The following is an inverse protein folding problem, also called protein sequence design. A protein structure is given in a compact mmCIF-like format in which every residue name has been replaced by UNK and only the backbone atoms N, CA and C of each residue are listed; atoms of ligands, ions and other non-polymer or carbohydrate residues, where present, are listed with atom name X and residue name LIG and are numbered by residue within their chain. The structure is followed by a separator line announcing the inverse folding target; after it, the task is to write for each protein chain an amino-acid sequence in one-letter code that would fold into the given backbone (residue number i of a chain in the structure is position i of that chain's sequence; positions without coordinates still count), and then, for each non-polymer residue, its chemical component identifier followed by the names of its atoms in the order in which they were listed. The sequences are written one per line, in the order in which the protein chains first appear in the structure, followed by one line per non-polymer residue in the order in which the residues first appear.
data_IF_392466051211
#
_entry.id   IF_392466051211
#
_cell.length_a   1.000
_cell.length_b   1.000
_cell.length_c   1.000
_cell.angle_alpha   90.00
_cell.angle_beta   90.00
_cell.angle_gamma   90.00
#
_symmetry.space_group_name_H-M   'P 1'
#
loop_
_entity.id
_entity.type
_entity.pdbx_description
1 polymer ?
#
# COMPACT_ATOMS: atom_id res chain seq x y z
N UNK A 1 69.61 -19.28 62.46
CA UNK A 1 69.83 -19.98 60.78
C UNK A 1 68.36 -20.31 60.90
N UNK A 2 67.58 -19.63 59.83
CA UNK A 2 66.87 -19.71 58.41
C UNK A 2 65.38 -20.44 58.46
N UNK A 3 64.70 -20.30 59.80
CA UNK A 3 63.37 -21.30 59.37
C UNK A 3 62.06 -20.51 59.90
N UNK A 4 61.84 -18.99 60.02
CA UNK A 4 60.74 -18.25 60.56
C UNK A 4 60.57 -17.00 59.87
N UNK A 5 61.31 -16.79 58.56
CA UNK A 5 60.63 -16.12 57.81
C UNK A 5 59.84 -16.20 56.60
N UNK A 6 60.05 -17.72 56.12
CA UNK A 6 59.79 -18.14 54.84
C UNK A 6 57.80 -18.28 54.94
N UNK A 7 57.44 -18.63 56.50
CA UNK A 7 56.11 -18.57 56.80
C UNK A 7 54.73 -17.73 56.42
N UNK A 8 55.38 -16.59 56.71
CA UNK A 8 54.92 -15.32 56.94
C UNK A 8 54.98 -14.71 55.72
N UNK A 9 55.61 -14.91 54.86
CA UNK A 9 55.80 -14.26 53.11
C UNK A 9 54.57 -15.02 52.57
N UNK A 10 54.40 -16.62 52.49
CA UNK A 10 54.00 -17.43 52.21
C UNK A 10 52.06 -17.13 52.33
N UNK A 11 51.86 -17.29 53.50
CA UNK A 11 50.63 -17.00 54.26
C UNK A 11 50.11 -15.23 53.70
N UNK A 12 50.71 -14.21 53.30
CA UNK A 12 50.37 -12.71 52.77
C UNK A 12 50.13 -13.10 51.21
N UNK A 13 50.92 -13.75 50.19
CA UNK A 13 50.39 -13.75 49.09
C UNK A 13 49.18 -14.95 48.91
N UNK A 14 48.76 -15.65 49.72
CA UNK A 14 47.43 -16.58 49.80
C UNK A 14 46.27 -15.77 49.80
N UNK A 15 46.54 -15.04 51.03
CA UNK A 15 45.30 -14.13 51.23
C UNK A 15 45.16 -12.96 50.57
N UNK A 16 46.27 -12.65 49.95
CA UNK A 16 46.20 -11.35 48.85
C UNK A 16 45.32 -11.61 47.47
N UNK A 17 45.39 -13.18 46.74
CA UNK A 17 44.92 -14.57 45.74
C UNK A 17 43.62 -14.30 46.03
N UNK A 18 42.70 -14.89 47.36
CA UNK A 18 41.35 -15.29 47.32
C UNK A 18 41.29 -13.78 47.47
N UNK A 19 41.35 -12.97 48.25
CA UNK A 19 40.62 -11.34 47.56
C UNK A 19 40.11 -10.98 46.49
N UNK A 20 41.16 -11.30 45.93
CA UNK A 20 41.21 -10.54 44.18
C UNK A 20 40.52 -11.31 43.39
N UNK A 21 40.21 -12.97 43.76
CA UNK A 21 39.20 -13.72 42.64
C UNK A 21 37.82 -13.46 43.08
N UNK A 22 37.40 -13.42 44.50
CA UNK A 22 35.89 -13.50 44.65
C UNK A 22 36.02 -11.49 44.19
N UNK A 23 36.47 -10.95 43.99
CA UNK A 23 35.57 -9.51 43.56
C UNK A 23 35.68 -9.32 42.47
N UNK A 24 36.36 -10.03 41.39
CA UNK A 24 36.32 -10.55 39.73
C UNK A 24 34.95 -11.26 39.96
N UNK A 25 34.82 -12.29 40.37
CA UNK A 25 33.99 -13.17 40.47
C UNK A 25 32.56 -12.74 40.55
N UNK A 26 32.04 -11.42 41.61
CA UNK A 26 31.16 -10.61 42.23
C UNK A 26 30.94 -9.59 41.16
N UNK A 27 32.17 -8.83 40.37
CA UNK A 27 32.01 -8.06 39.28
C UNK A 27 31.09 -8.53 37.66
N UNK A 28 31.80 -10.11 37.29
CA UNK A 28 31.19 -10.79 36.42
C UNK A 28 29.53 -10.63 36.72
N UNK A 29 29.38 -11.04 37.47
CA UNK A 29 28.00 -11.18 38.17
C UNK A 29 27.41 -10.01 38.22
N UNK A 30 27.33 -9.32 38.86
CA UNK A 30 26.90 -8.00 38.76
C UNK A 30 27.01 -7.18 37.42
N UNK A 31 28.21 -7.54 36.32
CA UNK A 31 28.04 -6.88 34.75
C UNK A 31 26.82 -7.94 33.83
N UNK A 32 26.64 -8.85 34.20
CA UNK A 32 25.67 -9.46 33.65
C UNK A 32 24.40 -9.85 34.19
N UNK A 33 23.92 -9.32 35.33
CA UNK A 33 22.50 -9.00 35.78
C UNK A 33 22.06 -7.49 35.16
N UNK A 34 23.29 -6.34 35.07
CA UNK A 34 23.03 -5.17 34.49
C UNK A 34 23.08 -5.08 32.92
N UNK A 35 23.43 -6.30 32.29
CA UNK A 35 23.21 -6.43 30.61
C UNK A 35 22.28 -6.94 30.33
N UNK A 36 21.68 -7.83 31.13
CA UNK A 36 20.22 -8.36 31.20
C UNK A 36 19.19 -7.53 31.69
N UNK A 37 19.26 -6.97 32.53
CA UNK A 37 18.56 -5.63 32.64
C UNK A 37 18.32 -4.56 31.87
N UNK A 38 19.23 -4.41 31.02
CA UNK A 38 19.40 -3.26 30.22
C UNK A 38 18.83 -3.90 28.61
N UNK A 39 19.17 -5.08 28.92
CA UNK A 39 18.65 -5.49 27.41
C UNK A 39 16.89 -5.18 27.83
N UNK A 40 16.58 -6.27 28.59
CA UNK A 40 14.88 -5.81 29.11
C UNK A 40 14.29 -5.16 28.80
N UNK A 41 15.18 -3.71 29.59
CA UNK A 41 14.59 -2.72 29.84
C UNK A 41 14.38 -1.37 28.08
N UNK A 42 15.44 -2.05 27.44
CA UNK A 42 15.48 -1.50 26.27
C UNK A 42 14.40 -2.72 25.32
N UNK A 43 14.36 -3.13 25.11
CA UNK A 43 13.14 -4.64 24.75
C UNK A 43 11.72 -3.46 25.13
N UNK A 44 11.38 -3.74 26.44
CA UNK A 44 10.28 -3.47 26.90
C UNK A 44 9.97 -1.61 26.36
N UNK A 45 10.68 -0.90 26.32
CA UNK A 45 10.88 0.95 25.66
C UNK A 45 10.93 0.88 24.30
N UNK A 46 11.62 -0.08 23.36
CA UNK A 46 10.80 -0.53 21.99
C UNK A 46 9.81 -0.75 21.35
N UNK A 47 9.26 -2.03 22.25
CA UNK A 47 8.32 -2.56 21.77
C UNK A 47 6.68 -1.80 22.40
N UNK A 48 6.73 -1.04 23.26
CA UNK A 48 5.51 -0.36 23.48
C UNK A 48 5.27 0.99 22.27
N UNK A 49 7.14 1.50 22.05
CA UNK A 49 7.09 2.69 20.80
C UNK A 49 6.18 2.06 19.88
N UNK A 50 6.66 0.50 19.60
CA UNK A 50 6.40 -0.32 17.82
C UNK A 50 5.04 -0.39 18.00
N UNK A 51 4.34 -0.90 19.23
CA UNK A 51 3.07 -1.28 19.09
C UNK A 51 2.08 0.01 19.05
N UNK A 52 2.29 1.24 19.70
CA UNK A 52 1.68 2.36 19.75
C UNK A 52 1.67 2.93 18.10
N UNK A 53 2.89 2.77 17.71
CA UNK A 53 3.08 3.36 16.42
C UNK A 53 2.40 2.40 15.60
N UNK A 54 2.26 0.92 15.61
CA UNK A 54 1.54 -0.13 14.99
C UNK A 54 0.10 0.31 15.07
N UNK A 55 -0.80 0.17 16.31
CA UNK A 55 -2.29 0.52 16.32
C UNK A 55 -2.17 2.16 15.96
N UNK A 56 -1.52 2.64 16.10
CA UNK A 56 -1.68 4.35 15.14
C UNK A 56 -2.42 4.08 13.49
N UNK A 57 -0.82 3.10 12.81
CA UNK A 57 -0.94 3.32 11.56
C UNK A 57 -1.46 1.82 11.24
N UNK A 58 -2.21 0.79 11.89
CA UNK A 58 -3.17 -0.59 11.49
C UNK A 58 -3.64 -0.29 10.67
N UNK A 59 -4.01 0.23 10.10
CA UNK A 59 -5.11 0.60 8.20
C UNK A 59 -4.54 0.29 7.72
N UNK A 60 -3.47 1.39 7.58
CA UNK A 60 -2.28 1.46 6.38
C UNK A 60 -0.94 0.16 6.56
N UNK A 61 -1.02 -0.05 7.44
CA UNK A 61 -0.02 -1.25 7.82
C UNK A 61 -0.58 -2.89 7.10
N UNK A 62 -2.18 -2.58 7.28
CA UNK A 62 -2.99 -3.62 6.98
C UNK A 62 -3.11 -3.38 5.67
N UNK A 63 -3.06 -2.82 5.02
CA UNK A 63 -3.62 -2.45 3.89
C UNK A 63 -2.79 -2.62 2.90
N UNK A 64 -1.14 -2.20 2.96
CA UNK A 64 0.13 -2.26 2.53
C UNK A 64 0.24 -3.81 2.70
N UNK A 65 0.08 -4.73 3.89
CA UNK A 65 0.48 -5.92 4.41
C UNK A 65 -0.70 -6.94 3.13
N UNK A 66 -1.62 -6.35 2.86
CA UNK A 66 -2.96 -7.01 2.00
C UNK A 66 -2.41 -7.07 0.32
N UNK A 67 -1.90 -6.00 0.26
CA UNK A 67 -1.16 -6.02 -1.21
C UNK A 67 -0.34 -6.98 -1.68
N UNK A 68 0.89 -6.99 -0.70
CA UNK A 68 1.96 -7.92 -0.68
C UNK A 68 2.15 -9.23 -0.46
N UNK A 69 0.68 -9.71 0.30
CA UNK A 69 0.26 -11.01 0.55
C UNK A 69 -0.63 -11.37 -0.89
N UNK A 70 -1.49 -10.50 -1.17
CA UNK A 70 -2.33 -10.45 -2.30
C UNK A 70 -0.98 -10.84 -4.00
N UNK A 71 -0.53 -10.05 -4.04
CA UNK A 71 0.48 -10.38 -5.05
C UNK A 71 1.71 -11.70 -4.46
N UNK A 72 2.29 -12.26 -3.45
CA UNK A 72 2.56 -13.12 -3.06
C UNK A 72 2.07 -14.33 -3.78
N UNK A 73 0.38 -14.60 -3.08
CA UNK A 73 -0.67 -15.76 -3.36
C UNK A 73 -0.92 -15.40 -4.64
N UNK A 74 -0.80 -14.90 -5.65
CA UNK A 74 -1.18 -14.80 -6.86
C UNK A 74 0.17 -15.50 -7.94
N UNK A 75 0.91 -15.38 -7.65
CA UNK A 75 2.29 -15.79 -7.90
C UNK A 75 2.51 -17.25 -7.45
N UNK A 76 1.91 -17.65 -5.85
CA UNK A 76 2.32 -18.77 -5.61
C UNK A 76 1.34 -19.81 -6.29
N UNK A 77 0.09 -19.26 -7.11
CA UNK A 77 -1.41 -20.02 -7.28
C UNK A 77 -1.04 -20.00 -8.58
N UNK A 78 -0.35 -19.17 -9.23
CA UNK A 78 -0.18 -19.11 -11.01
C UNK A 78 0.12 -20.70 -11.54
N UNK A 79 1.49 -21.21 -11.15
CA UNK A 79 1.32 -22.58 -11.40
C UNK A 79 0.61 -23.73 -11.39
N UNK A 80 -0.64 -23.31 -10.45
CA UNK A 80 -1.72 -24.17 -10.32
C UNK A 80 -2.81 -24.21 -11.67
N UNK A 81 -2.89 -24.98 -12.17
CA UNK A 81 -3.87 -24.63 -13.67
C UNK A 81 -5.62 -24.60 -12.97
N UNK A 82 -5.88 -23.71 -12.02
CA UNK A 82 -7.21 -23.77 -11.13
C UNK A 82 -8.10 -23.29 -12.31
N UNK A 83 -9.15 -23.84 -12.02
CA UNK A 83 -10.50 -23.61 -13.07
C UNK A 83 -11.23 -22.88 -12.74
N UNK A 84 -11.61 -22.12 -14.17
CA UNK A 84 -12.04 -20.86 -13.91
C UNK A 84 -13.09 -20.63 -12.74
N UNK A 85 -14.13 -21.24 -12.34
CA UNK A 85 -15.03 -21.52 -10.98
C UNK A 85 -13.79 -21.60 -9.62
N UNK A 86 -13.27 -21.55 -9.37
CA UNK A 86 -12.05 -22.03 -8.53
C UNK A 86 -11.57 -20.14 -8.07
N UNK A 87 -11.29 -19.93 -9.26
CA UNK A 87 -10.69 -18.69 -9.29
C UNK A 87 -11.72 -17.52 -9.22
N UNK A 88 -13.03 -17.90 -9.71
CA UNK A 88 -14.08 -16.54 -9.10
C UNK A 88 -14.55 -17.23 -7.73
N UNK A 89 -14.33 -17.81 -7.32
CA UNK A 89 -14.59 -18.50 -5.49
C UNK A 89 -13.50 -17.72 -4.97
N UNK A 90 -12.13 -17.83 -5.09
CA UNK A 90 -10.69 -16.81 -4.32
C UNK A 90 -11.02 -15.70 -4.85
N UNK A 91 -11.54 -14.89 -5.59
CA UNK A 91 -12.12 -13.87 -5.99
C UNK A 91 -13.37 -12.75 -5.02
N UNK A 92 -13.91 -13.79 -4.57
CA UNK A 92 -15.62 -13.55 -4.48
C UNK A 92 -15.25 -12.24 -3.02
N UNK A 93 -13.91 -11.98 -1.94
CA UNK A 93 -14.26 -11.58 -1.21
C UNK A 93 -14.12 -9.99 -1.76
N UNK A 94 -12.91 -9.85 -2.64
CA UNK A 94 -12.73 -9.13 -3.86
C UNK A 94 -13.66 -8.58 -4.54
N UNK A 95 -14.77 -8.91 -4.52
CA UNK A 95 -16.00 -8.90 -6.23
C UNK A 95 -16.97 -8.15 -4.65
N UNK A 96 -17.24 -8.25 -3.20
CA UNK A 96 -17.49 -8.11 -2.25
C UNK A 96 -17.56 -6.56 -2.01
N UNK A 97 -15.75 -6.50 -1.80
CA UNK A 97 -15.32 -4.83 -1.53
C UNK A 97 -15.89 -4.02 -2.49
N UNK A 98 -15.71 -4.37 -3.86
CA UNK A 98 -15.47 -3.35 -5.09
C UNK A 98 -17.44 -2.96 -5.25
N UNK A 99 -18.55 -4.37 -4.50
CA UNK A 99 -19.76 -3.67 -4.72
C UNK A 99 -20.21 -2.95 -3.46
N UNK A 100 -19.45 -3.49 -2.23
CA UNK A 100 -19.64 -2.28 -1.06
C UNK A 100 -19.19 -1.07 -1.28
N UNK A 101 -18.07 -0.55 -2.13
CA UNK A 101 -16.84 0.75 -2.42
C UNK A 101 -18.35 1.45 -3.34
N UNK A 102 -18.95 0.66 -4.56
CA UNK A 102 -19.57 1.18 -5.45
C UNK A 102 -20.99 1.33 -5.25
N UNK A 103 -21.32 0.94 -4.56
CA UNK A 103 -22.32 1.08 -3.71
C UNK A 103 -22.60 2.66 -2.78
N UNK A 104 -21.40 3.16 -2.21
CA UNK A 104 -21.50 4.54 -1.96
C UNK A 104 -20.56 5.37 -2.77
N UNK A 105 -20.30 4.91 -3.95
CA UNK A 105 -19.60 6.33 -4.72
C UNK A 105 -21.09 6.99 -5.37
N UNK A 106 -22.19 6.58 -5.70
CA UNK A 106 -23.35 7.05 -6.44
C UNK A 106 -24.00 8.54 -5.14
N UNK A 107 -24.50 8.20 -4.33
CA UNK A 107 -24.47 9.28 -2.77
C UNK A 107 -23.55 10.04 -2.61
N UNK A 108 -22.71 9.97 -2.54
CA UNK A 108 -21.14 10.38 -2.12
C UNK A 108 -20.83 11.75 -2.86
N UNK A 109 -20.72 11.05 -4.23
CA UNK A 109 -20.61 12.20 -5.20
C UNK A 109 -21.62 13.28 -6.00
N UNK A 110 -22.82 12.63 -5.24
CA UNK A 110 -23.99 13.81 -5.46
C UNK A 110 -24.07 14.38 -4.56
N UNK A 111 -24.09 14.05 -3.10
CA UNK A 111 -24.50 14.92 -2.03
C UNK A 111 -23.27 15.83 -1.78
N UNK A 112 -22.13 15.47 -2.42
CA UNK A 112 -20.74 16.32 -1.67
C UNK A 112 -20.56 17.17 -3.18
N UNK A 113 -20.79 17.22 -4.34
CA UNK A 113 -20.99 17.92 -5.22
C UNK A 113 -22.11 19.27 -5.06
N UNK A 114 -23.05 18.60 -4.68
CA UNK A 114 -24.37 19.59 -4.46
C UNK A 114 -23.85 20.68 -3.23
N UNK A 115 -23.57 20.25 -2.49
CA UNK A 115 -23.03 20.62 -1.01
C UNK A 115 -21.76 21.83 -1.41
N UNK A 116 -20.99 21.07 -2.39
CA UNK A 116 -19.83 21.80 -2.31
C UNK A 116 -20.06 23.48 -2.97
N UNK A 117 -20.79 22.93 -4.42
CA UNK A 117 -21.28 24.42 -5.04
C UNK A 117 -22.19 24.54 -4.08
N UNK A 118 -23.29 24.80 -3.30
CA UNK A 118 -24.07 25.36 -2.77
C UNK A 118 -23.33 26.01 -1.95
N UNK A 119 -22.23 25.77 -1.02
CA UNK A 119 -21.70 27.03 -0.24
C UNK A 119 -20.64 27.90 -0.90
N UNK A 120 -20.66 27.98 -1.94
CA UNK A 120 -19.76 29.24 -2.85
C UNK A 120 -20.66 29.72 -3.73
N UNK A 121 -20.07 31.44 -3.74
CA UNK A 121 -20.69 32.35 -4.46
C UNK A 121 -20.76 31.89 -6.18
N UNK A 122 -21.32 31.85 -6.63
CA UNK A 122 -21.73 31.78 -8.28
C UNK A 122 -19.54 32.06 -9.08
N UNK A 123 -19.27 33.59 -8.58
CA UNK A 123 -18.46 34.00 -9.18
C UNK A 123 -16.83 33.27 -8.67
N UNK A 124 -16.91 32.56 -7.48
CA UNK A 124 -16.22 31.99 -6.97
C UNK A 124 -15.96 30.44 -7.56
N UNK A 125 -17.10 29.93 -7.65
CA UNK A 125 -17.20 28.23 -8.15
C UNK A 125 -16.79 28.64 -10.18
N UNK A 126 -17.20 29.19 -10.43
CA UNK A 126 -16.22 29.59 -11.51
C UNK A 126 -15.08 29.82 -11.71
N UNK A 127 -14.67 30.75 -10.65
CA UNK A 127 -13.31 30.66 -10.68
C UNK A 127 -11.75 29.53 -10.58
N UNK A 128 -12.51 28.77 -9.21
CA UNK A 128 -12.10 27.64 -9.00
C UNK A 128 -12.15 26.36 -9.94
N UNK A 129 -13.85 26.64 -10.71
CA UNK A 129 -13.76 25.64 -11.79
C UNK A 129 -12.29 25.33 -12.85
N UNK A 130 -12.59 26.78 -13.20
CA UNK A 130 -11.60 27.14 -13.78
C UNK A 130 -9.81 27.06 -14.40
N UNK A 131 -9.89 27.22 -13.03
CA UNK A 131 -7.84 26.46 -12.48
C UNK A 131 -7.96 25.13 -12.38
N UNK A 132 -9.15 24.64 -11.64
CA UNK A 132 -9.00 23.06 -11.91
C UNK A 132 -9.49 22.37 -13.28
N UNK A 133 -10.20 23.30 -14.00
CA UNK A 133 -9.87 22.79 -15.44
C UNK A 133 -8.60 22.83 -16.04
N UNK A 134 -8.03 24.02 -15.71
CA UNK A 134 -6.30 24.34 -16.35
C UNK A 134 -5.58 23.43 -16.30
N UNK A 135 -5.73 23.37 -14.56
CA UNK A 135 -4.74 22.06 -13.73
C UNK A 135 -5.17 20.83 -14.48
N UNK A 136 -6.17 19.74 -14.35
CA UNK A 136 -6.31 18.70 -15.61
C UNK A 136 -5.45 19.11 -16.59
N UNK A 137 -5.91 20.06 -17.72
CA UNK A 137 -5.24 19.98 -19.12
C UNK A 137 -3.93 20.05 -18.75
N UNK A 138 -3.36 21.04 -18.27
CA UNK A 138 -2.11 20.99 -18.31
C UNK A 138 -1.09 19.80 -17.80
N UNK A 139 -1.34 19.18 -16.16
CA UNK A 139 -1.03 18.00 -16.20
C UNK A 139 -1.41 16.62 -17.00
N UNK A 140 -2.77 16.50 -17.92
CA UNK A 140 -2.61 15.71 -18.85
C UNK A 140 -2.04 15.70 -19.95
N UNK A 141 -1.48 16.73 -20.61
CA UNK A 141 -1.02 16.82 -21.36
C UNK A 141 0.61 16.53 -21.27
N UNK A 142 1.05 17.03 -19.98
CA UNK A 142 2.63 16.59 -19.52
C UNK A 142 2.70 15.03 -19.16
N UNK A 143 1.84 14.54 -18.58
CA UNK A 143 1.78 13.06 -18.48
C UNK A 143 1.80 12.23 -19.34
N UNK A 144 0.69 12.90 -20.77
CA UNK A 144 0.53 12.03 -22.21
C UNK A 144 2.24 12.20 -22.88
N UNK A 145 2.98 13.24 -23.08
CA UNK A 145 4.17 13.65 -23.06
C UNK A 145 5.22 12.49 -22.82
N UNK A 146 5.06 12.33 -21.29
CA UNK A 146 5.72 11.50 -20.72
C UNK A 146 5.73 10.04 -21.16
N UNK A 147 4.44 9.96 -21.06
CA UNK A 147 3.87 8.46 -21.28
C UNK A 147 4.78 8.41 -22.65
N UNK A 148 4.41 9.27 -23.63
CA UNK A 148 4.39 9.04 -24.78
C UNK A 148 6.36 8.94 -25.40
N UNK A 149 6.90 9.62 -24.59
CA UNK A 149 8.62 9.48 -24.69
C UNK A 149 9.14 8.42 -24.33
N UNK A 150 8.44 7.95 -22.81
CA UNK A 150 8.69 6.33 -22.04
C UNK A 150 8.33 5.01 -22.89
N UNK A 151 7.35 4.78 -23.56
CA UNK A 151 6.81 3.88 -24.35
C UNK A 151 7.55 3.87 -25.49
N UNK A 152 8.21 5.05 -26.29
CA UNK A 152 8.66 5.72 -27.60
C UNK A 152 10.59 4.99 -27.21
N UNK A 153 10.59 5.10 -25.88
CA UNK A 153 12.69 4.70 -25.67
C UNK A 153 11.97 3.14 -25.15
N UNK A 154 11.39 2.81 -24.29
CA UNK A 154 11.65 1.87 -23.97
C UNK A 154 10.96 0.54 -25.24
N UNK A 155 9.86 1.27 -25.88
CA UNK A 155 9.34 -0.45 -26.77
C UNK A 155 8.71 -1.21 -26.29
N UNK A 156 7.97 -1.01 -25.38
CA UNK A 156 7.57 -2.62 -24.35
C UNK A 156 6.99 -3.26 -25.48
N UNK A 157 6.58 -4.45 -25.42
CA UNK A 157 6.26 -5.16 -26.28
C UNK A 157 7.15 -5.93 -27.40
N UNK A 158 8.15 -5.63 -28.38
CA UNK A 158 8.53 -6.12 -29.38
C UNK A 158 9.50 -7.47 -29.38
N UNK A 159 9.26 -8.40 -27.61
CA UNK A 159 9.52 -9.73 -27.92
C UNK A 159 8.41 -10.54 -27.60
N UNK A 160 6.79 -9.94 -27.54
CA UNK A 160 5.81 -11.05 -27.23
C UNK A 160 4.80 -11.23 -28.56
N UNK A 161 5.46 -11.61 -29.85
CA UNK A 161 4.56 -12.29 -31.06
C UNK A 161 3.86 -13.64 -31.09
N UNK A 162 4.24 -14.55 -30.37
CA UNK A 162 3.61 -15.70 -30.27
C UNK A 162 2.61 -16.50 -29.00
N UNK A 163 1.56 -15.96 -29.23
CA UNK A 163 0.60 -16.84 -28.29
C UNK A 163 -0.71 -15.53 -27.18
N UNK A 164 -0.85 -14.66 -27.65
CA UNK A 164 -1.79 -13.55 -27.41
C UNK A 164 -2.77 -14.34 -28.41
N UNK A 165 -3.70 -15.33 -27.92
CA UNK A 165 -5.38 -15.37 -28.44
C UNK A 165 -5.86 -14.06 -28.23
N UNK A 166 -6.46 -13.53 -29.60
CA UNK A 166 -6.89 -12.18 -29.43
C UNK A 166 -8.40 -12.65 -29.23
N UNK A 167 -8.93 -12.89 -28.19
CA UNK A 167 -10.33 -13.02 -27.60
C UNK A 167 -11.37 -12.25 -27.57
N UNK A 168 -11.21 -11.08 -28.44
CA UNK A 168 -12.04 -9.95 -28.43
C UNK A 168 -12.00 -9.73 -30.03
N UNK A 169 -13.60 -9.45 -30.34
CA UNK A 169 -14.69 -8.98 -31.89
C UNK A 169 -13.96 -7.47 -31.48
N UNK A 170 -12.96 -7.02 -32.41
CA UNK A 170 -12.79 -5.81 -32.55
C UNK A 170 -14.13 -4.79 -32.67
N UNK A 171 -15.11 -4.63 -32.33
CA UNK A 171 -16.15 -3.79 -32.86
C UNK A 171 -15.90 -2.64 -33.14
N UNK A 172 -15.17 -2.08 -34.30
CA UNK A 172 -14.83 -0.22 -35.11
C UNK A 172 -16.19 0.32 -34.49
N UNK A 173 -16.15 0.98 -33.63
CA UNK A 173 -17.25 2.25 -33.11
C UNK A 173 -16.29 3.54 -33.95
N UNK A 174 -16.91 3.60 -34.48
CA UNK A 174 -16.65 5.21 -35.44
C UNK A 174 -16.44 6.55 -34.35
N UNK A 175 -15.44 7.44 -34.64
CA UNK A 175 -15.40 8.50 -33.58
C UNK A 175 -16.22 9.58 -33.37
N UNK A 176 -16.93 9.32 -34.68
CA UNK A 176 -18.06 10.83 -34.31
C UNK A 176 -19.11 10.15 -33.47
N UNK A 177 -19.36 9.05 -33.59
CA UNK A 177 -20.54 7.96 -32.83
C UNK A 177 -19.89 8.44 -31.31
N UNK A 178 -18.71 8.19 -31.21
CA UNK A 178 -18.36 7.72 -29.70
C UNK A 178 -18.50 9.39 -28.89
N UNK A 179 -18.19 10.13 -29.67
CA UNK A 179 -18.23 11.82 -29.67
C UNK A 179 -19.70 12.16 -29.28
N UNK A 180 -20.61 11.62 -30.16
CA UNK A 180 -21.87 11.70 -30.00
C UNK A 180 -22.92 11.10 -28.31
N UNK A 181 -22.13 9.57 -28.65
CA UNK A 181 -22.78 9.05 -27.40
C UNK A 181 -21.95 10.03 -26.01
N UNK A 182 -20.96 10.60 -25.99
CA UNK A 182 -20.76 11.16 -24.81
C UNK A 182 -21.57 12.60 -24.72
N UNK A 183 -21.92 13.16 -25.35
CA UNK A 183 -22.61 14.23 -25.16
C UNK A 183 -24.03 13.87 -24.59
N UNK A 184 -24.35 12.51 -25.34
CA UNK A 184 -25.75 12.40 -25.07
C UNK A 184 -25.55 11.76 -23.66
N UNK A 185 -24.94 11.53 -22.81
CA UNK A 185 -24.63 10.87 -21.53
C UNK A 185 -24.17 12.14 -20.68
N UNK A 186 -23.98 13.50 -21.26
CA UNK A 186 -23.79 14.54 -20.50
C UNK A 186 -25.01 15.16 -20.34
N UNK A 187 -26.17 14.69 -21.00
CA UNK A 187 -27.27 15.37 -20.67
C UNK A 187 -28.46 14.04 -20.84
N UNK A 188 -28.38 13.26 -19.39
CA UNK A 188 -29.35 12.10 -19.44
C UNK A 188 -30.95 12.39 -19.82
N UNK A 189 -31.83 11.65 -20.39
CA UNK A 189 -33.32 12.07 -20.55
C UNK A 189 -33.89 11.85 -19.24
N UNK A 190 -33.02 11.07 -18.28
CA UNK A 190 -33.37 10.77 -16.80
C UNK A 190 -32.29 10.22 -15.78
N UNK A 191 -32.74 11.10 -14.91
CA UNK A 191 -31.80 11.07 -13.60
C UNK A 191 -31.30 10.06 -12.95
N UNK A 192 -32.40 9.26 -13.00
CA UNK A 192 -32.88 8.19 -11.81
C UNK A 192 -32.14 6.92 -12.83
N UNK A 193 -32.56 6.99 -14.24
CA UNK A 193 -31.61 6.10 -15.26
C UNK A 193 -30.42 6.23 -15.48
N UNK A 194 -30.06 7.65 -15.52
CA UNK A 194 -28.23 7.89 -15.65
C UNK A 194 -27.88 7.20 -14.33
N UNK A 195 -28.18 6.66 -13.32
CA UNK A 195 -27.45 6.58 -11.89
C UNK A 195 -26.63 5.07 -12.47
N UNK A 196 -27.19 4.46 -13.03
CA UNK A 196 -27.31 2.95 -13.35
C UNK A 196 -27.00 2.46 -14.53
N UNK A 197 -27.38 3.00 -15.88
CA UNK A 197 -26.99 2.93 -17.01
C UNK A 197 -26.56 3.94 -17.72
N UNK A 198 -25.70 3.91 -18.63
CA UNK A 198 -25.10 4.46 -19.72
C UNK A 198 -25.55 4.07 -21.20
N UNK A 199 -25.26 5.18 -22.10
CA UNK A 199 -26.46 5.33 -23.28
C UNK A 199 -24.61 4.55 -24.14
N UNK A 200 -25.31 3.76 -24.98
CA UNK A 200 -24.24 3.25 -25.93
C UNK A 200 -25.01 2.81 -27.39
N UNK A 201 -24.60 3.61 -27.86
CA UNK A 201 -25.31 3.54 -29.45
C UNK A 201 -24.71 1.98 -29.78
N UNK A 202 -25.82 1.20 -30.47
CA UNK A 202 -26.25 -0.51 -30.91
C UNK A 202 -25.44 0.02 -32.21
N UNK A 203 -24.06 0.58 -32.60
CA UNK A 203 -23.92 0.40 -34.14
C UNK A 203 -24.16 -1.23 -34.60
N UNK A 204 -25.02 -1.81 -34.93
CA UNK A 204 -24.76 -2.90 -36.13
C UNK A 204 -24.79 -2.35 -37.36
N UNK A 205 -23.27 -2.82 -37.89
CA UNK A 205 -22.52 -2.77 -38.69
C UNK A 205 -23.55 -3.43 -39.93
#
# INVERSE_FOLDING_TARGET
TMSSHGNSLFLRESGQRLGRVGWLQRLQESLQQRALRTRLRLQTMTLEHVLRFLRRNAFILLTVSAVVIGVSLAFALRPYQLTYRQIKYFSFPGELLMRMLQMLVLPLIVSSLVTGMASLDNKATGRMGMRAAVYYMVTTIIAVFIGILMVTIIHPGKGSKEGLHREGRIETIPTADAFMDLIRNMFPPNLVEACFKQVRGKYTV
#
